data_IF_269755046116
#
_entry.id   IF_269755046116
#
_cell.length_a   1.000
_cell.length_b   1.000
_cell.length_c   1.000
_cell.angle_alpha   90.00
_cell.angle_beta   90.00
_cell.angle_gamma   90.00
#
_symmetry.space_group_name_H-M   'P 1'
#
loop_
_entity.id
_entity.type
_entity.pdbx_description
1 polymer ?
#
# COMPACT_ATOMS: atom_id res chain seq x y z
N UNK A 1 7.65 -18.27 -1.62
CA UNK A 1 7.59 -19.67 -1.78
C UNK A 1 6.22 -19.78 -3.13
N UNK A 2 6.11 -20.83 -3.79
CA UNK A 2 5.04 -20.91 -4.52
C UNK A 2 3.70 -20.84 -3.42
N UNK A 3 3.86 -21.82 -2.49
CA UNK A 3 2.74 -22.03 -1.53
C UNK A 3 2.60 -20.46 -1.22
N UNK A 4 3.55 -19.58 -0.59
CA UNK A 4 2.81 -18.25 -0.35
C UNK A 4 2.26 -17.51 -1.05
N UNK A 5 2.37 -17.55 -2.61
CA UNK A 5 1.91 -17.20 -3.66
C UNK A 5 0.49 -17.04 -3.66
N UNK A 6 0.36 -18.81 -3.60
CA UNK A 6 -1.07 -18.87 -3.95
C UNK A 6 -1.90 -18.57 -2.60
N UNK A 7 -1.55 -18.86 -1.29
CA UNK A 7 -2.59 -18.45 -0.22
C UNK A 7 -2.62 -16.52 -0.52
N UNK A 8 -1.68 -15.74 -0.45
CA UNK A 8 -1.68 -14.65 -1.19
C UNK A 8 -2.83 -14.40 -2.38
N UNK A 9 -2.72 -15.32 -3.00
CA UNK A 9 -3.96 -15.06 -4.55
C UNK A 9 -5.12 -15.48 -3.71
N UNK A 10 -5.27 -16.53 -3.09
CA UNK A 10 -6.31 -17.23 -3.45
C UNK A 10 -6.48 -18.84 -4.11
N UNK A 11 -5.41 -18.97 -4.40
CA UNK A 11 -5.64 -20.03 -5.31
C UNK A 11 -4.94 -21.28 -5.20
N UNK A 12 -4.92 -22.42 -6.14
CA UNK A 12 -3.87 -23.33 -5.44
C UNK A 12 -2.82 -23.19 -6.01
N UNK A 13 -1.77 -24.26 -5.23
CA UNK A 13 -0.12 -24.06 -5.58
C UNK A 13 0.26 -24.49 -6.80
N UNK A 14 -0.89 -25.52 -7.04
CA UNK A 14 -0.86 -26.14 -8.48
C UNK A 14 -0.40 -25.03 -9.73
N UNK A 15 -1.88 -24.02 -9.68
CA UNK A 15 -2.35 -22.86 -10.36
C UNK A 15 -1.06 -21.96 -10.69
N UNK A 16 -0.72 -21.98 -9.15
CA UNK A 16 0.53 -20.73 -8.88
C UNK A 16 2.03 -21.19 -9.88
N UNK A 17 2.15 -22.46 -9.32
CA UNK A 17 3.33 -23.34 -10.14
C UNK A 17 3.09 -23.09 -12.11
N UNK A 18 2.12 -23.43 -11.97
CA UNK A 18 1.47 -23.12 -13.96
C UNK A 18 1.93 -21.67 -14.05
N UNK A 19 0.86 -20.67 -13.80
CA UNK A 19 1.41 -18.85 -14.00
C UNK A 19 2.85 -19.06 -14.02
N UNK A 20 3.54 -19.27 -12.89
CA UNK A 20 4.93 -18.75 -12.65
C UNK A 20 5.72 -19.79 -14.05
N UNK A 21 6.06 -20.74 -14.34
CA UNK A 21 6.24 -21.09 -15.66
C UNK A 21 5.98 -20.99 -16.93
N UNK A 22 4.74 -20.35 -17.29
CA UNK A 22 4.69 -19.24 -18.25
C UNK A 22 5.61 -18.24 -18.14
N UNK A 23 5.56 -17.22 -16.81
CA UNK A 23 6.07 -16.25 -17.08
C UNK A 23 7.81 -16.29 -17.04
N UNK A 24 8.14 -17.93 -16.45
CA UNK A 24 9.95 -18.58 -16.93
C UNK A 24 10.02 -18.45 -18.29
N UNK A 25 9.02 -19.21 -19.34
CA UNK A 25 9.01 -19.70 -20.55
C UNK A 25 8.91 -17.80 -21.48
N UNK A 26 8.23 -17.06 -20.98
CA UNK A 26 8.41 -15.97 -22.20
C UNK A 26 9.37 -15.32 -22.17
N UNK A 27 9.44 -14.43 -23.43
CA UNK A 27 10.37 -13.64 -24.34
C UNK A 27 9.99 -12.05 -24.51
N UNK A 28 11.01 -11.68 -22.97
CA UNK A 28 11.95 -11.77 -22.33
C UNK A 28 11.67 -12.93 -21.03
N UNK A 29 11.95 -13.34 -20.43
CA UNK A 29 11.75 -13.87 -19.69
C UNK A 29 11.43 -13.23 -18.60
N UNK A 30 10.54 -13.65 -17.51
CA UNK A 30 10.05 -12.18 -16.83
C UNK A 30 10.58 -12.72 -15.19
N UNK A 31 10.48 -14.33 -14.97
CA UNK A 31 10.78 -14.39 -13.69
C UNK A 31 12.06 -15.71 -14.10
N UNK A 32 12.48 -16.20 -12.97
CA UNK A 32 14.01 -17.31 -12.97
C UNK A 32 12.76 -18.05 -11.55
N UNK A 33 12.81 -19.30 -12.02
CA UNK A 33 12.01 -19.97 -10.87
C UNK A 33 12.56 -21.10 -11.48
N UNK A 34 12.89 -21.88 -10.08
CA UNK A 34 13.82 -22.77 -9.43
C UNK A 34 13.04 -24.09 -8.55
N UNK A 35 12.60 -25.30 -9.14
CA UNK A 35 12.12 -25.69 -8.04
C UNK A 35 12.49 -26.43 -6.68
N UNK A 36 11.28 -26.07 -5.75
CA UNK A 36 12.02 -26.58 -4.08
C UNK A 36 12.64 -24.85 -3.98
N UNK A 37 13.40 -24.09 -4.55
CA UNK A 37 14.10 -23.06 -4.10
C UNK A 37 13.24 -21.86 -4.58
N UNK A 38 12.31 -21.73 -5.12
CA UNK A 38 11.12 -20.13 -5.22
C UNK A 38 10.74 -19.77 -6.42
N UNK A 39 10.70 -18.56 -6.80
CA UNK A 39 10.74 -18.10 -7.53
C UNK A 39 11.17 -16.15 -7.71
N UNK A 40 11.86 -15.38 -8.30
CA UNK A 40 12.34 -14.11 -8.41
C UNK A 40 12.40 -13.54 -9.48
N UNK A 41 11.62 -12.18 -9.68
CA UNK A 41 11.72 -11.24 -11.12
C UNK A 41 13.19 -11.13 -11.59
N UNK A 42 12.76 -11.58 -12.70
CA UNK A 42 14.25 -10.86 -13.82
C UNK A 42 14.01 -9.26 -14.04
N UNK A 43 15.52 -8.80 -14.54
CA UNK A 43 15.15 -7.30 -14.95
C UNK A 43 13.92 -7.12 -15.25
N UNK A 44 13.87 -7.80 -16.43
CA UNK A 44 12.31 -7.51 -17.41
C UNK A 44 11.21 -7.80 -16.35
N UNK A 45 11.04 -9.04 -15.82
CA UNK A 45 9.92 -8.92 -14.76
C UNK A 45 9.77 -7.69 -14.04
N UNK A 46 10.89 -7.78 -13.12
CA UNK A 46 10.49 -6.12 -12.53
C UNK A 46 10.44 -5.01 -12.98
N UNK A 47 10.78 -4.67 -14.29
CA UNK A 47 10.04 -3.22 -15.16
C UNK A 47 8.67 -3.75 -15.21
N UNK A 48 7.94 -4.62 -15.86
CA UNK A 48 6.95 -5.00 -15.81
C UNK A 48 6.55 -5.00 -14.83
N UNK A 49 6.92 -5.20 -13.66
CA UNK A 49 5.87 -4.96 -12.12
C UNK A 49 5.74 -3.60 -11.70
N UNK A 50 7.37 -3.41 -11.93
CA UNK A 50 6.71 -1.52 -11.15
C UNK A 50 6.23 -0.93 -12.45
N UNK A 51 5.93 -1.23 -13.76
CA UNK A 51 5.17 -0.56 -14.67
C UNK A 51 3.43 -0.57 -13.93
N UNK A 52 3.28 -1.53 -13.99
CA UNK A 52 1.45 -2.00 -13.03
C UNK A 52 1.69 -1.42 -11.93
N UNK A 53 2.18 -1.40 -11.57
CA UNK A 53 2.53 -0.51 -9.58
C UNK A 53 2.07 0.99 -10.10
N UNK A 54 2.50 1.17 -10.75
CA UNK A 54 2.73 2.82 -11.03
C UNK A 54 1.48 2.83 -11.57
N UNK A 55 0.59 2.53 -12.82
CA UNK A 55 -0.37 2.70 -13.40
C UNK A 55 -1.56 2.22 -12.17
N UNK A 56 -1.79 1.71 -11.44
CA UNK A 56 -2.51 0.82 -10.29
C UNK A 56 -2.49 2.48 -9.41
N UNK A 57 -1.61 2.89 -8.81
CA UNK A 57 -1.37 4.00 -7.67
C UNK A 57 -1.97 5.33 -8.49
N UNK A 58 -1.47 5.46 -9.63
CA UNK A 58 -2.17 6.30 -10.19
C UNK A 58 -3.36 6.63 -10.69
N UNK A 59 -3.82 5.28 -11.00
CA UNK A 59 -5.26 5.27 -11.45
C UNK A 59 -5.99 5.85 -10.21
N UNK A 60 -5.94 5.10 -9.10
CA UNK A 60 -6.03 5.11 -7.42
C UNK A 60 -6.06 6.72 -6.93
N UNK A 61 -5.06 7.25 -7.22
CA UNK A 61 -4.87 8.58 -7.14
C UNK A 61 -6.22 10.13 -7.43
N UNK A 62 -6.03 9.46 -9.28
CA UNK A 62 -7.34 9.78 -10.15
C UNK A 62 -8.54 9.50 -9.72
N UNK A 63 -8.85 8.56 -9.42
CA UNK A 63 -10.40 7.92 -8.95
C UNK A 63 -10.89 8.67 -7.90
N UNK A 64 -9.36 9.15 -7.04
CA UNK A 64 -9.91 9.72 -5.75
C UNK A 64 -9.90 11.09 -5.62
N UNK A 65 -8.74 11.90 -6.56
CA UNK A 65 -8.90 13.14 -6.73
C UNK A 65 -10.20 14.14 -7.74
N UNK A 66 -10.03 13.28 -8.81
CA UNK A 66 -10.72 14.03 -10.03
C UNK A 66 -12.11 13.32 -10.10
N UNK A 67 -12.62 11.86 -9.69
CA UNK A 67 -13.97 11.38 -9.57
C UNK A 67 -14.39 11.19 -8.33
N UNK A 68 -14.03 11.79 -6.86
CA UNK A 68 -14.40 11.61 -5.97
C UNK A 68 -14.82 10.34 -5.03
N UNK A 69 -14.46 9.29 -5.52
CA UNK A 69 -14.26 7.87 -5.12
C UNK A 69 -13.43 8.13 -3.51
N UNK A 70 -13.96 7.30 -2.99
CA UNK A 70 -13.86 7.10 -1.25
C UNK A 70 -12.13 6.27 -1.38
N UNK A 71 -11.33 6.34 -0.75
CA UNK A 71 -9.80 5.74 -0.58
C UNK A 71 -9.75 4.01 -0.31
N UNK A 72 -10.85 3.46 0.35
CA UNK A 72 -11.52 2.14 0.46
C UNK A 72 -12.35 1.47 -0.80
N UNK A 73 -12.28 2.14 -2.13
CA UNK A 73 -13.19 1.85 -2.97
C UNK A 73 -12.07 2.10 -4.32
N UNK A 74 -10.66 2.76 -4.28
CA UNK A 74 -10.39 2.86 -5.59
C UNK A 74 -9.62 1.97 -6.22
N UNK A 75 -9.16 1.11 -5.12
CA UNK A 75 -7.95 -0.26 -5.60
C UNK A 75 -9.13 -1.11 -6.32
N UNK A 76 -10.17 -1.88 -5.69
CA UNK A 76 -11.04 -2.54 -6.47
C UNK A 76 -11.15 -1.85 -8.22
N UNK A 77 -11.27 -0.51 -8.51
CA UNK A 77 -11.30 -0.20 -9.47
C UNK A 77 -10.49 -0.12 -10.38
N UNK A 78 -9.07 0.31 -9.51
CA UNK A 78 -7.96 0.61 -10.36
C UNK A 78 -7.50 -0.69 -10.81
N UNK A 79 -6.96 -1.72 -10.05
CA UNK A 79 -7.12 -3.32 -10.67
C UNK A 79 -7.72 -3.62 -12.01
N UNK A 80 -9.14 -3.06 -12.27
CA UNK A 80 -9.68 -3.59 -13.16
C UNK A 80 -9.13 -2.57 -14.71
N UNK A 81 -8.80 -1.43 -14.23
CA UNK A 81 -7.73 -0.41 -15.64
C UNK A 81 -6.37 -0.63 -15.33
N UNK A 82 -5.64 -0.99 -14.67
CA UNK A 82 -4.37 -0.93 -14.69
C UNK A 82 -3.51 -1.72 -16.12
N UNK A 83 -3.93 -2.92 -16.19
CA UNK A 83 -3.58 -3.91 -17.17
C UNK A 83 -3.97 -3.39 -18.50
N UNK A 84 -4.91 -1.95 -19.11
CA UNK A 84 -5.55 -1.75 -20.40
C UNK A 84 -5.51 -0.14 -20.64
N UNK A 85 -4.83 0.79 -19.82
CA UNK A 85 -4.74 1.74 -19.66
C UNK A 85 -3.23 1.75 -21.27
N UNK A 86 -3.21 3.26 -22.10
CA UNK A 86 -1.99 3.59 -22.64
C UNK A 86 -1.23 4.33 -21.76
N UNK A 87 0.23 4.10 -22.28
CA UNK A 87 1.42 4.94 -21.77
C UNK A 87 0.99 6.64 -21.70
N UNK A 88 0.45 6.69 -22.92
CA UNK A 88 -0.24 8.23 -23.32
C UNK A 88 -1.18 8.79 -21.93
N UNK A 89 -2.29 8.12 -21.69
CA UNK A 89 -3.49 7.87 -20.86
C UNK A 89 -2.89 8.40 -19.02
N UNK A 90 -1.53 7.25 -19.08
CA UNK A 90 -1.08 7.86 -18.10
C UNK A 90 -0.28 8.99 -17.80
N UNK A 91 0.72 9.20 -19.48
CA UNK A 91 1.35 10.52 -18.76
C UNK A 91 0.16 11.69 -18.83
N UNK A 92 -1.18 11.53 -19.24
CA UNK A 92 -1.53 12.54 -18.93
C UNK A 92 -2.29 12.60 -17.32
N UNK A 93 -2.23 11.34 -16.93
CA UNK A 93 -3.13 11.30 -15.30
C UNK A 93 -1.95 11.81 -14.71
N UNK A 94 -0.47 11.30 -14.83
CA UNK A 94 0.48 11.88 -13.85
C UNK A 94 0.52 13.55 -14.05
N UNK A 95 0.72 13.90 -15.02
CA UNK A 95 0.57 15.53 -15.66
C UNK A 95 -0.59 15.96 -14.72
N UNK A 96 -1.89 15.69 -15.26
CA UNK A 96 -2.75 16.73 -13.92
C UNK A 96 -2.74 16.14 -12.82
N UNK A 97 -2.40 15.17 -12.20
CA UNK A 97 -1.99 15.22 -10.70
C UNK A 97 -0.93 16.09 -10.06
N UNK A 98 0.42 16.34 -10.78
CA UNK A 98 1.11 17.37 -10.45
C UNK A 98 2.21 16.47 -10.53
N UNK A 99 2.44 15.14 -11.23
CA UNK A 99 3.61 14.12 -11.13
C UNK A 99 3.78 13.31 -9.51
N UNK A 100 2.80 12.85 -8.49
CA UNK A 100 2.45 12.39 -7.72
C UNK A 100 3.86 11.81 -7.08
N UNK A 101 3.99 11.79 -5.89
CA UNK A 101 5.08 10.83 -5.14
C UNK A 101 4.74 9.40 -4.41
N UNK A 102 3.54 9.70 -3.84
CA UNK A 102 2.43 8.60 -3.45
C UNK A 102 1.09 8.53 -3.86
N UNK A 103 0.21 7.46 -3.45
CA UNK A 103 -1.02 7.16 -3.85
C UNK A 103 -1.65 7.50 -3.07
N UNK A 104 -2.88 7.30 -2.84
CA UNK A 104 -3.64 7.97 -1.87
C UNK A 104 -3.68 7.32 -0.50
N UNK A 105 -2.93 6.19 -0.61
CA UNK A 105 -2.61 5.19 0.67
C UNK A 105 -1.32 5.45 1.20
N UNK A 106 -0.43 6.32 0.90
CA UNK A 106 0.88 7.06 1.24
C UNK A 106 1.81 6.14 0.29
N UNK A 107 1.70 5.26 -0.15
CA UNK A 107 2.33 4.01 -1.11
C UNK A 107 3.56 4.96 -1.95
N UNK A 108 4.48 4.63 -2.48
CA UNK A 108 5.29 5.43 -3.51
C UNK A 108 5.07 5.20 -4.73
N UNK A 109 4.40 6.04 -5.17
CA UNK A 109 4.79 5.78 -6.98
C UNK A 109 5.58 5.66 -7.57
N UNK A 110 5.65 4.24 -8.48
CA UNK A 110 7.24 4.24 -9.02
C UNK A 110 7.45 5.25 -10.04
N UNK A 111 8.61 5.62 -10.28
CA UNK A 111 9.04 6.55 -11.54
C UNK A 111 8.36 5.75 -13.42
N UNK A 112 8.44 6.57 -14.04
CA UNK A 112 8.75 6.06 -15.29
C UNK A 112 9.62 5.23 -15.85
N UNK A 113 10.96 5.45 -15.08
CA UNK A 113 12.36 4.68 -15.56
C UNK A 113 12.16 3.41 -14.57
N UNK A 114 11.18 3.10 -13.39
CA UNK A 114 11.09 2.08 -13.17
C UNK A 114 11.77 2.25 -11.13
N UNK A 115 12.13 2.71 -10.96
CA UNK A 115 12.67 3.38 -9.60
C UNK A 115 11.61 3.45 -8.51
N UNK A 116 11.70 2.92 -7.99
CA UNK A 116 10.79 3.20 -6.29
C UNK A 116 11.52 3.60 -5.25
N UNK A 117 10.96 4.62 -4.75
CA UNK A 117 11.61 4.49 -2.94
C UNK A 117 10.99 3.18 -2.44
N UNK A 118 12.18 3.57 -1.39
CA UNK A 118 10.99 2.10 -0.05
C UNK A 118 10.41 3.16 0.63
N UNK A 119 9.25 2.48 1.12
CA UNK A 119 8.29 2.96 1.96
C UNK A 119 8.84 3.69 3.83
N UNK A 120 8.71 4.41 3.45
CA UNK A 120 9.35 4.83 5.10
C UNK A 120 8.30 4.53 6.14
N UNK A 121 8.73 4.76 7.14
CA UNK A 121 7.95 4.56 8.76
C UNK A 121 7.96 3.01 9.66
N UNK A 122 7.99 3.23 10.64
CA UNK A 122 7.70 2.07 11.56
C UNK A 122 6.03 1.76 11.74
N UNK A 123 5.26 0.34 12.59
CA UNK A 123 3.86 0.48 12.35
C UNK A 123 3.82 1.05 13.86
N UNK A 124 2.33 2.13 14.21
CA UNK A 124 2.56 2.24 14.85
C UNK A 124 2.08 1.86 16.20
N UNK A 125 2.26 0.86 16.45
CA UNK A 125 2.02 -0.19 17.45
C UNK A 125 3.63 0.16 18.47
N UNK A 126 4.51 -0.25 17.28
CA UNK A 126 6.07 0.54 17.67
C UNK A 126 6.11 1.81 18.56
N UNK A 127 5.27 2.11 18.75
CA UNK A 127 5.95 4.10 19.41
C UNK A 127 5.19 3.66 20.68
N UNK A 128 6.53 4.06 21.38
CA UNK A 128 5.77 4.56 23.30
C UNK A 128 5.21 5.61 23.29
N UNK A 129 4.16 5.48 24.42
CA UNK A 129 3.95 6.85 25.25
C UNK A 129 4.46 8.18 25.08
N UNK A 130 3.55 9.09 25.01
CA UNK A 130 4.22 10.69 24.55
C UNK A 130 4.83 10.99 23.50
N UNK A 131 4.58 9.69 22.89
CA UNK A 131 5.45 10.16 21.22
C UNK A 131 4.38 10.65 20.24
N UNK A 132 5.23 11.62 18.90
CA UNK A 132 4.09 12.81 18.28
C UNK A 132 4.83 11.94 16.57
N UNK A 133 3.74 11.87 15.77
CA UNK A 133 4.37 10.86 14.37
C UNK A 133 3.36 12.09 13.20
N UNK A 134 3.39 11.75 12.38
CA UNK A 134 2.44 11.66 11.01
C UNK A 134 2.15 10.51 10.15
N UNK A 135 1.48 10.11 10.30
CA UNK A 135 0.82 8.90 9.42
C UNK A 135 1.59 9.24 8.03
N UNK A 136 2.51 8.11 7.56
CA UNK A 136 3.30 8.31 6.40
C UNK A 136 2.24 7.61 5.31
N UNK A 137 1.81 6.02 5.98
CA UNK A 137 1.02 5.19 4.74
C UNK A 137 0.16 4.12 5.87
N UNK A 138 -1.09 3.72 5.21
CA UNK A 138 -1.83 2.54 5.85
C UNK A 138 -1.90 1.73 5.18
N UNK A 139 -1.65 0.19 5.36
CA UNK A 139 -1.87 -0.66 4.30
C UNK A 139 -3.74 -0.40 3.74
N UNK A 140 -3.48 -1.01 2.34
CA UNK A 140 -4.77 -0.69 1.69
C UNK A 140 -6.06 -2.32 1.46
N UNK A 141 -5.25 -3.09 2.13
CA UNK A 141 -5.71 -4.48 1.74
C UNK A 141 -6.84 -4.73 2.20
N UNK A 142 -7.40 -4.10 3.27
CA UNK A 142 -8.85 -4.15 4.18
C UNK A 142 -9.75 -2.96 3.37
N UNK A 143 -10.59 -3.07 2.99
CA UNK A 143 -11.62 -1.79 2.34
C UNK A 143 -12.13 -1.56 4.27
N UNK A 144 -12.58 -2.48 4.85
CA UNK A 144 -12.99 -2.40 6.33
C UNK A 144 -12.25 -1.72 7.45
N UNK A 145 -11.11 -1.61 6.83
CA UNK A 145 -9.98 -1.10 7.97
C UNK A 145 -9.64 0.52 7.44
N UNK A 146 -10.07 0.67 6.24
CA UNK A 146 -9.89 2.34 5.42
C UNK A 146 -10.80 2.70 5.71
N UNK A 147 -11.89 2.42 5.54
CA UNK A 147 -13.19 3.20 6.22
C UNK A 147 -13.38 3.77 7.79
N UNK A 148 -13.03 2.43 8.58
CA UNK A 148 -12.54 2.93 9.96
C UNK A 148 -11.54 3.84 10.37
N UNK A 149 -10.34 3.92 9.55
CA UNK A 149 -9.43 4.88 9.61
C UNK A 149 -10.29 5.80 9.71
N UNK A 150 -10.60 6.40 8.32
CA UNK A 150 -11.04 7.34 7.50
C UNK A 150 -11.88 8.06 8.79
N UNK A 151 -13.02 7.09 9.20
CA UNK A 151 -14.01 7.97 10.11
C UNK A 151 -13.31 8.29 11.88
N UNK A 152 -11.89 7.72 11.54
CA UNK A 152 -11.15 8.25 13.08
C UNK A 152 -10.34 9.37 12.37
N UNK A 153 -10.33 9.34 11.06
CA UNK A 153 -9.07 11.06 10.77
C UNK A 153 -7.44 10.35 10.61
N UNK A 154 -7.89 9.03 10.50
CA UNK A 154 -5.96 8.02 10.98
C UNK A 154 -5.70 8.41 9.36
N UNK A 155 -5.33 9.46 8.17
CA UNK A 155 -5.27 8.91 7.35
C UNK A 155 -3.78 9.42 7.03
N UNK A 156 -3.37 9.25 6.04
CA UNK A 156 -1.75 9.81 5.22
C UNK A 156 -1.65 11.20 5.88
N UNK A 157 -0.15 12.19 6.17
CA UNK A 157 0.06 12.75 6.35
C UNK A 157 -1.20 13.66 8.03
N UNK A 158 -1.94 12.92 8.59
CA UNK A 158 -2.42 13.37 10.08
C UNK A 158 -1.62 12.88 10.93
N UNK A 159 -1.32 14.16 11.78
CA UNK A 159 -0.50 13.97 13.00
C UNK A 159 -1.76 12.99 14.00
N UNK A 160 -0.38 12.07 14.95
CA UNK A 160 -1.35 11.13 15.44
C UNK A 160 -0.09 11.59 16.96
N UNK A 161 -0.94 11.40 18.12
CA UNK A 161 0.40 11.42 19.68
C UNK A 161 -0.16 10.00 19.97
N UNK A 162 0.44 9.90 20.48
CA UNK A 162 0.68 8.27 21.65
C UNK A 162 0.02 8.76 23.17
N UNK A 163 -1.40 8.84 23.18
CA UNK A 163 -1.54 9.54 24.38
C UNK A 163 -1.11 8.31 25.90
N UNK A 164 -1.38 6.98 25.80
CA UNK A 164 -1.04 5.74 26.34
C UNK A 164 -0.82 4.49 25.71
N UNK A 165 -0.20 3.75 26.45
CA UNK A 165 -0.23 2.10 25.68
C UNK A 165 -0.43 1.26 26.86
N UNK A 166 -1.64 0.37 26.40
CA UNK A 166 -2.05 -0.35 27.49
C UNK A 166 -0.75 -2.10 27.70
N UNK A 167 -1.07 -1.62 28.92
CA UNK A 167 -0.31 -3.40 29.28
C UNK A 167 -0.51 -4.19 28.69
N UNK A 168 0.44 -5.27 28.71
CA UNK A 168 -0.05 -6.54 28.11
C UNK A 168 -0.69 -6.88 26.64
N UNK A 169 -0.08 -6.33 26.21
CA UNK A 169 -0.82 -5.97 24.49
C UNK A 169 -2.25 -5.29 24.43
N UNK A 170 -2.65 -4.69 25.34
CA UNK A 170 -3.77 -3.75 25.14
C UNK A 170 -3.63 -3.14 24.61
N UNK A 171 -4.55 -1.91 24.22
CA UNK A 171 -4.84 -0.91 22.84
C UNK A 171 -4.28 -0.07 23.27
N UNK A 172 -3.80 0.70 21.93
CA UNK A 172 -2.77 1.73 21.99
C UNK A 172 -3.93 3.37 22.04
N UNK A 173 -3.88 3.90 23.19
CA UNK A 173 -4.11 5.02 22.69
C UNK A 173 -3.55 6.37 22.17
N UNK A 174 -4.41 6.47 21.22
CA UNK A 174 -3.90 7.24 20.09
C UNK A 174 -4.56 8.27 20.10
N UNK A 175 -4.32 9.72 19.92
CA UNK A 175 -4.94 11.10 20.02
C UNK A 175 -4.74 11.48 18.46
N UNK A 176 -5.55 12.18 17.38
CA UNK A 176 -5.63 12.39 16.28
C UNK A 176 -5.60 14.30 16.04
N UNK A 177 -4.82 14.40 15.67
CA UNK A 177 -4.10 15.99 15.79
C UNK A 177 -3.31 16.25 16.93
N UNK A 178 -2.75 17.84 16.85
CA UNK A 178 -1.80 18.03 17.86
C UNK A 178 -2.19 18.61 19.22
N UNK A 179 -3.87 19.35 19.10
CA UNK A 179 -4.23 19.94 20.72
C UNK A 179 -4.23 18.19 21.07
N UNK A 180 -4.44 19.23 22.87
CA UNK A 180 -4.66 18.32 23.98
C UNK A 180 -6.06 17.64 23.81
N UNK A 181 -7.12 18.51 23.46
CA UNK A 181 -8.56 18.19 23.38
C UNK A 181 -8.61 17.29 22.12
N UNK A 182 -8.22 17.06 21.40
CA UNK A 182 -8.15 16.40 19.97
C UNK A 182 -8.78 14.89 20.58
N UNK A 183 -9.97 14.82 19.81
CA UNK A 183 -10.32 13.29 19.87
C UNK A 183 -9.12 11.74 19.85
N UNK A 184 -9.62 11.29 21.08
CA UNK A 184 -8.24 10.35 21.25
C UNK A 184 -9.39 8.87 21.07
N UNK A 185 -8.84 7.71 20.70
CA UNK A 185 -9.71 6.55 20.29
C UNK A 185 -8.35 5.79 21.21
N UNK A 186 -8.89 4.02 21.23
CA UNK A 186 -8.21 3.13 21.98
C UNK A 186 -8.27 2.13 20.71
N UNK A 187 -6.98 2.21 20.10
CA UNK A 187 -6.98 0.96 18.74
C UNK A 187 -6.04 -0.26 19.20
N UNK A 188 -6.64 -1.29 18.77
CA UNK A 188 -6.29 -2.76 18.61
C UNK A 188 -5.09 -2.86 18.35
N UNK A 189 -4.34 -4.28 18.09
CA UNK A 189 -3.01 -4.35 17.83
C UNK A 189 -3.42 -4.38 16.29
N UNK A 190 -3.94 -4.95 15.87
CA UNK A 190 -4.53 -5.34 14.17
C UNK A 190 -5.00 -4.02 13.58
N UNK A 191 -5.30 -3.42 14.40
CA UNK A 191 -5.44 -1.52 13.52
C UNK A 191 -3.74 -1.12 13.65
N UNK A 192 -3.03 -0.65 14.33
CA UNK A 192 -1.99 -0.59 15.02
C UNK A 192 -0.80 -0.73 14.16
N UNK A 193 -0.98 -2.09 13.50
CA UNK A 193 0.16 -3.30 12.81
C UNK A 193 -0.05 -2.68 11.28
N UNK A 194 -0.85 -1.79 10.99
CA UNK A 194 -1.54 -1.66 9.23
C UNK A 194 -1.05 -0.18 9.16
N UNK A 195 -0.70 0.67 10.65
CA UNK A 195 -0.52 2.12 10.25
C UNK A 195 0.67 2.17 10.35
N UNK A 196 1.83 2.97 9.18
CA UNK A 196 2.91 2.96 9.59
C UNK A 196 2.68 4.89 9.84
N UNK A 197 4.09 5.23 10.75
CA UNK A 197 4.45 6.38 11.06
C UNK A 197 5.47 6.87 11.17
N UNK A 198 5.62 8.14 10.89
CA UNK A 198 7.08 8.62 10.79
C UNK A 198 7.10 9.69 12.08
N UNK A 199 8.34 9.55 13.27
CA UNK A 199 8.06 10.17 14.18
C UNK A 199 8.79 11.59 14.29
N UNK A 200 8.02 12.42 14.44
CA UNK A 200 8.78 14.00 14.60
C UNK A 200 9.61 14.30 15.57
#
# INVERSE_FOLDING_TARGET
STNALAEKLGVSPASVTGMVKKLAEDRPRLVDYEKHHGVTLTPAGRKIALEIIRHHRLIELYLQQALGYSWDQVDAEAEKLEHVISEDFEDRIAAILGNPARDPHGDPIPTKDGNITTPTGEPLTNLAAGRKARVARVRDDDPALLRYLAELGIIPDATVVIADKSPFDGPLHVRVGEYADAPAYALGKQVTDNVYVEVK
#
